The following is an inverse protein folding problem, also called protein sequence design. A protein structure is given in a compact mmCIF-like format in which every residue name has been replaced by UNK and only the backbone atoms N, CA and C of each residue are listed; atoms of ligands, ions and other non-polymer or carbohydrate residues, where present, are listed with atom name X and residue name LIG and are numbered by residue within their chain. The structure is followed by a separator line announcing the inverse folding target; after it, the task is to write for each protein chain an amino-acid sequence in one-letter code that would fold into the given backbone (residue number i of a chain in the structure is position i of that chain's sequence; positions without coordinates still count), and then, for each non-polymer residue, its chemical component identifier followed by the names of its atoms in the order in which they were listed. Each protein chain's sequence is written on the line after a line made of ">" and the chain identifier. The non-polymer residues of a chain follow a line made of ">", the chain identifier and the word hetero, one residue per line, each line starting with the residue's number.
data_IF_332488356430
#
_entry.id   IF_332488356430
#
_cell.length_a   1.000
_cell.length_b   1.000
_cell.length_c   1.000
_cell.angle_alpha   90.00
_cell.angle_beta   90.00
_cell.angle_gamma   90.00
#
_symmetry.space_group_name_H-M   'P 1'
#
loop_
_entity.id
_entity.type
_entity.pdbx_description
1 polymer ?
#
# COMPACT_ATOMS: atom_id res chain seq x y z
N UNK A 1 -37.63 19.62 18.29
CA UNK A 1 -36.83 18.90 17.58
C UNK A 1 -36.17 19.91 16.55
N UNK A 2 -34.56 20.07 17.27
CA UNK A 2 -33.94 21.52 16.21
C UNK A 2 -33.14 20.18 15.29
N UNK A 3 -33.98 20.11 14.07
CA UNK A 3 -32.80 19.57 12.82
C UNK A 3 -31.40 20.64 13.02
N UNK A 4 -30.73 19.27 13.21
CA UNK A 4 -29.45 19.55 12.83
C UNK A 4 -28.97 20.01 11.38
N UNK A 5 -28.42 20.74 10.85
CA UNK A 5 -28.13 20.16 9.16
C UNK A 5 -27.14 19.16 8.91
N UNK A 6 -27.65 18.93 7.98
CA UNK A 6 -26.41 17.67 7.59
C UNK A 6 -24.98 18.53 7.54
N UNK A 7 -23.74 17.64 8.35
CA UNK A 7 -22.98 18.02 7.77
C UNK A 7 -22.50 17.68 6.60
N UNK A 8 -21.53 18.38 5.83
CA UNK A 8 -21.33 18.21 4.51
C UNK A 8 -19.59 18.37 4.23
N UNK A 9 -18.91 18.01 3.22
CA UNK A 9 -17.55 18.50 3.18
C UNK A 9 -17.79 17.96 1.19
N UNK A 10 -16.94 18.58 1.21
CA UNK A 10 -16.41 18.09 -0.54
C UNK A 10 -15.10 17.02 -0.88
N UNK A 11 -15.10 16.14 -1.58
CA UNK A 11 -13.82 15.00 -2.35
C UNK A 11 -13.08 15.85 -2.57
N UNK A 12 -11.76 15.90 -1.75
CA UNK A 12 -10.70 16.59 -3.01
C UNK A 12 -10.70 15.97 -4.22
N UNK A 13 -10.67 14.84 -4.61
CA UNK A 13 -10.53 14.39 -6.07
C UNK A 13 -11.57 14.21 -7.16
N UNK A 14 -12.85 14.26 -6.86
CA UNK A 14 -13.88 14.70 -7.66
C UNK A 14 -14.98 15.56 -7.50
N UNK A 15 -14.37 16.55 -6.48
CA UNK A 15 -15.34 17.39 -6.11
C UNK A 15 -16.70 17.32 -5.92
N UNK A 16 -17.15 15.94 -5.36
CA UNK A 16 -18.55 15.47 -5.00
C UNK A 16 -19.15 15.79 -3.60
N UNK A 17 -20.33 16.07 -3.56
CA UNK A 17 -20.58 15.97 -1.86
C UNK A 17 -20.34 14.84 -1.25
N UNK A 18 -19.87 15.50 0.13
CA UNK A 18 -19.67 14.10 0.84
C UNK A 18 -20.60 14.50 2.23
N UNK A 19 -21.44 13.39 2.18
CA UNK A 19 -22.27 13.43 3.51
C UNK A 19 -22.45 12.76 4.70
N UNK A 20 -22.68 13.12 6.00
CA UNK A 20 -22.20 12.56 7.38
C UNK A 20 -23.72 12.70 7.70
N UNK A 21 -23.64 11.24 7.77
CA UNK A 21 -25.35 11.16 9.24
C UNK A 21 -25.02 11.26 10.52
N UNK A 22 -23.79 11.27 11.07
CA UNK A 22 -22.97 11.58 12.47
C UNK A 22 -22.25 12.84 12.49
N UNK A 23 -21.94 13.46 13.76
CA UNK A 23 -21.09 13.91 13.26
C UNK A 23 -19.57 13.38 13.44
N UNK A 24 -18.78 13.91 12.68
CA UNK A 24 -17.04 13.45 12.46
C UNK A 24 -16.20 13.68 13.11
N UNK A 25 -15.53 13.07 13.14
CA UNK A 25 -14.67 12.77 14.34
C UNK A 25 -12.89 13.14 13.39
N UNK A 26 -12.13 13.66 14.22
CA UNK A 26 -10.64 13.79 13.06
C UNK A 26 -9.65 12.57 13.26
N UNK A 27 -9.64 12.12 11.93
CA UNK A 27 -8.89 10.98 11.79
C UNK A 27 -10.25 9.85 11.15
N UNK A 28 -11.11 10.48 10.96
CA UNK A 28 -12.01 9.47 10.78
C UNK A 28 -11.89 9.09 9.32
N UNK A 29 -12.02 7.87 8.69
CA UNK A 29 -11.87 7.32 7.18
C UNK A 29 -13.35 7.27 6.84
N UNK A 30 -13.37 7.83 5.42
CA UNK A 30 -14.54 7.69 4.50
C UNK A 30 -14.42 7.40 3.04
N UNK A 31 -15.10 6.45 2.66
CA UNK A 31 -14.69 6.37 1.35
C UNK A 31 -15.80 7.46 0.27
N UNK A 32 -15.22 7.74 -1.02
CA UNK A 32 -16.12 8.56 -1.59
C UNK A 32 -17.16 7.82 -2.22
N UNK A 33 -18.16 8.10 -1.96
CA UNK A 33 -19.36 6.98 -3.28
C UNK A 33 -19.43 7.60 -4.88
N UNK A 34 -18.18 8.33 -4.60
CA UNK A 34 -18.69 8.96 -6.40
C UNK A 34 -17.44 8.47 -7.33
N UNK A 35 -16.24 8.42 -6.61
CA UNK A 35 -15.07 7.94 -7.03
C UNK A 35 -14.30 7.22 -6.23
N UNK A 36 -14.66 6.11 -5.53
CA UNK A 36 -14.46 5.48 -4.57
C UNK A 36 -12.73 5.17 -3.67
N UNK A 37 -12.43 6.40 -3.42
CA UNK A 37 -11.25 7.17 -2.91
C UNK A 37 -11.35 7.34 -1.83
N UNK A 38 -10.81 6.67 -1.03
CA UNK A 38 -10.20 7.16 0.51
C UNK A 38 -10.08 8.12 1.12
N UNK A 39 -10.96 8.81 2.12
CA UNK A 39 -10.75 10.04 2.66
C UNK A 39 -10.46 9.84 4.44
N UNK A 40 -9.54 10.95 4.65
CA UNK A 40 -9.50 11.03 6.08
C UNK A 40 -10.02 12.58 6.32
N UNK A 41 -10.88 12.41 7.62
CA UNK A 41 -11.20 13.96 8.10
C UNK A 41 -9.92 14.50 8.64
N UNK A 42 -9.49 15.60 8.31
CA UNK A 42 -7.60 16.45 8.69
C UNK A 42 -8.98 17.55 9.42
N UNK A 43 -9.54 17.75 9.60
CA UNK A 43 -10.38 19.19 9.86
C UNK A 43 -12.13 18.52 9.94
N UNK A 44 -12.42 19.56 11.04
CA UNK A 44 -14.05 19.34 11.41
C UNK A 44 -14.97 21.12 12.03
N UNK A 45 -13.99 22.03 11.36
CA UNK A 45 -14.79 23.35 11.35
C UNK A 45 -13.71 23.90 10.61
N UNK A 46 -13.95 24.39 9.21
CA UNK A 46 -14.97 23.44 8.11
C UNK A 46 -14.73 22.05 7.91
N UNK A 47 -14.98 20.99 7.79
CA UNK A 47 -14.95 19.92 7.54
C UNK A 47 -14.18 19.73 6.06
N UNK A 48 -12.92 19.20 6.33
CA UNK A 48 -12.06 19.11 5.45
C UNK A 48 -11.52 17.57 5.11
N UNK A 49 -11.76 17.43 4.21
CA UNK A 49 -10.98 16.18 3.64
C UNK A 49 -9.99 15.79 2.86
N UNK A 50 -8.81 14.84 3.62
CA UNK A 50 -7.62 14.69 2.18
C UNK A 50 -7.71 13.06 1.83
N UNK A 51 -6.90 12.93 0.92
CA UNK A 51 -6.83 11.30 0.38
C UNK A 51 -5.66 10.62 1.04
N UNK A 52 -6.75 9.51 1.65
CA UNK A 52 -5.09 8.16 1.81
C UNK A 52 -4.67 7.83 0.74
N UNK A 53 -3.54 8.46 0.47
CA UNK A 53 -2.64 8.17 -0.66
C UNK A 53 -2.35 6.09 0.18
N UNK A 54 -2.59 5.29 -0.40
CA UNK A 54 -2.84 3.72 -0.41
C UNK A 54 -1.53 3.10 -0.35
N UNK A 55 -0.44 3.75 0.06
CA UNK A 55 1.14 3.70 -0.17
C UNK A 55 1.35 2.14 0.29
N UNK A 56 0.65 1.13 0.54
CA UNK A 56 0.86 -0.21 0.95
C UNK A 56 0.24 -0.97 -0.24
N UNK A 57 0.70 -0.80 -1.59
CA UNK A 57 0.91 -1.51 -2.23
C UNK A 57 1.97 -2.17 -2.65
N UNK A 58 3.39 -2.51 -1.42
CA UNK A 58 4.10 -3.25 -1.84
C UNK A 58 3.43 -4.66 -2.36
N UNK A 59 3.34 -4.63 -3.54
CA UNK A 59 3.45 -6.13 -4.15
C UNK A 59 4.59 -6.84 -3.61
N UNK A 60 4.72 -8.16 -2.96
CA UNK A 60 5.34 -8.63 -2.89
C UNK A 60 5.92 -9.40 -4.04
N UNK A 61 7.06 -8.77 -3.92
CA UNK A 61 8.37 -9.14 -5.05
C UNK A 61 8.74 -11.03 -5.33
N UNK A 62 7.89 -11.93 -5.21
CA UNK A 62 8.06 -13.41 -5.18
C UNK A 62 9.54 -13.34 -6.31
N UNK A 63 10.55 -12.49 -6.27
CA UNK A 63 11.63 -12.76 -7.18
C UNK A 63 12.65 -14.72 -6.83
N UNK A 64 11.88 -15.02 -7.81
CA UNK A 64 12.64 -16.50 -7.74
C UNK A 64 14.28 -16.64 -7.45
N UNK A 65 14.53 -16.68 -6.46
CA UNK A 65 16.18 -16.66 -6.17
C UNK A 65 16.31 -17.98 -7.26
N UNK A 66 17.00 -17.84 -8.26
CA UNK A 66 18.02 -18.77 -9.56
C UNK A 66 18.59 -19.46 -8.82
N UNK A 67 18.39 -20.43 -8.20
CA UNK A 67 19.88 -21.01 -7.35
C UNK A 67 20.53 -21.62 -8.72
N UNK A 68 21.14 -21.12 -9.35
CA UNK A 68 21.62 -21.77 -10.25
C UNK A 68 23.62 -21.01 -10.06
N UNK A 69 23.68 -21.53 -8.82
CA UNK A 69 25.34 -22.44 -7.98
C UNK A 69 25.76 -23.30 -8.89
N UNK A 70 26.60 -23.13 -10.30
CA UNK A 70 26.84 -24.28 -10.73
C UNK A 70 27.80 -24.70 -10.57
N UNK A 71 28.38 -26.14 -10.61
CA UNK A 71 29.03 -26.97 -10.04
C UNK A 71 30.15 -26.66 -10.09
N UNK A 72 31.35 -26.40 -9.26
CA UNK A 72 32.56 -26.55 -9.31
C UNK A 72 32.85 -27.74 -9.00
N UNK A 73 33.16 -28.36 -10.71
CA UNK A 73 34.16 -29.67 -10.97
C UNK A 73 34.97 -29.67 -9.81
N UNK A 74 35.17 -30.58 -9.08
CA UNK A 74 36.72 -31.41 -8.48
C UNK A 74 37.16 -32.34 -9.61
N UNK A 75 37.90 -31.53 -10.31
CA UNK A 75 38.79 -32.23 -10.77
C UNK A 75 39.81 -33.15 -10.51
N UNK A 76 39.04 -34.78 -9.53
CA UNK A 76 40.25 -35.40 -9.45
C UNK A 76 40.51 -36.58 -10.26
N UNK A 77 41.52 -35.93 -10.36
CA UNK A 77 43.33 -36.83 -11.31
C UNK A 77 43.33 -37.53 -10.54
N UNK A 78 42.56 -38.69 -10.30
CA UNK A 78 43.04 -39.67 -9.67
C UNK A 78 43.86 -40.72 -10.88
N UNK A 79 45.46 -40.72 -11.18
CA UNK A 79 46.25 -40.64 -11.51
C UNK A 79 47.75 -41.12 -10.91
N UNK A 80 47.63 -42.56 -10.08
CA UNK A 80 48.90 -42.87 -9.75
C UNK A 80 49.88 -43.98 -10.68
N UNK A 81 50.96 -43.02 -11.29
CA UNK A 81 52.22 -44.54 -11.54
C UNK A 81 53.58 -43.12 -11.68
N UNK A 82 54.04 -44.02 -10.19
CA UNK A 82 55.76 -44.16 -10.28
C UNK A 82 56.81 -43.43 -11.30
N UNK A 83 57.66 -42.72 -9.83
CA UNK A 83 59.52 -42.65 -10.21
C UNK A 83 60.44 -43.55 -11.31
N UNK A 84 61.11 -42.71 -11.66
CA UNK A 84 61.71 -42.02 -11.57
C UNK A 84 62.89 -41.53 -12.70
N UNK A 85 63.91 -40.58 -12.14
CA UNK A 85 65.26 -40.41 -13.27
C UNK A 85 65.98 -39.68 -11.97
#
# INVERSE_FOLDING_TARGET
>A
MSRKAPKIAFCPACSAEVRFRKTPYMGQYKICADCDTELEVVNLSPIELELLDNYEAYEEDDEPFDDDYDSYNYDDDSGNRRIPA
#
